data_IF_483048693594
#
_entry.id   IF_483048693594
#
_cell.length_a   1.000
_cell.length_b   1.000
_cell.length_c   1.000
_cell.angle_alpha   90.00
_cell.angle_beta   90.00
_cell.angle_gamma   90.00
#
_symmetry.space_group_name_H-M   'P 1'
#
loop_
_entity.id
_entity.type
_entity.pdbx_description
1 polymer ?
#
# COMPACT_ATOMS: atom_id res chain seq x y z
N UNK A 1 2.74 -4.23 1.49
CA UNK A 1 2.33 -2.85 1.38
C UNK A 1 3.20 -1.82 1.61
N UNK A 2 3.85 -0.59 0.86
CA UNK A 2 4.61 0.72 1.07
C UNK A 2 3.66 1.86 0.84
N UNK A 3 4.46 2.95 1.45
CA UNK A 3 3.90 4.30 1.45
C UNK A 3 4.08 4.95 0.37
N UNK A 4 3.59 5.81 -0.76
CA UNK A 4 3.53 6.61 -1.73
C UNK A 4 4.78 7.43 -1.11
N UNK A 5 5.03 8.04 0.05
CA UNK A 5 5.40 8.99 0.46
C UNK A 5 7.24 8.65 1.05
N UNK A 6 7.01 6.71 1.27
CA UNK A 6 8.63 7.13 1.24
C UNK A 6 9.95 7.45 0.64
N UNK A 7 10.83 7.77 1.49
CA UNK A 7 12.08 8.03 0.12
C UNK A 7 12.54 6.47 -0.93
N UNK A 8 12.57 5.23 -0.59
CA UNK A 8 12.39 4.29 -1.37
C UNK A 8 11.40 3.89 -2.20
N UNK A 9 10.30 4.84 -2.05
CA UNK A 9 9.11 4.32 -3.07
C UNK A 9 9.18 4.41 -4.24
N UNK A 10 10.58 4.78 -5.39
CA UNK A 10 10.67 4.81 -6.42
C UNK A 10 11.34 3.46 -6.85
N UNK A 11 12.41 2.97 -5.55
CA UNK A 11 12.60 1.74 -5.93
C UNK A 11 11.74 0.50 -5.70
N UNK A 12 11.00 0.52 -4.91
CA UNK A 12 9.91 -0.48 -4.50
C UNK A 12 8.88 -0.40 -5.77
N UNK A 13 8.78 0.86 -6.57
CA UNK A 13 7.73 0.60 -8.01
C UNK A 13 8.30 -0.15 -9.21
N UNK A 14 10.13 -0.39 -8.88
CA UNK A 14 10.96 -0.95 -9.66
C UNK A 14 11.36 -2.46 -9.50
N UNK A 15 10.84 -2.64 -8.28
CA UNK A 15 11.79 -3.84 -7.28
C UNK A 15 11.75 -5.29 -8.27
N UNK A 16 10.65 -5.01 -8.82
CA UNK A 16 9.89 -6.80 -9.60
C UNK A 16 10.33 -6.14 -11.23
N UNK A 17 10.84 -4.88 -11.62
CA UNK A 17 11.41 -4.74 -13.35
C UNK A 17 12.72 -5.48 -13.00
N UNK A 18 13.73 -5.50 -12.29
CA UNK A 18 14.97 -6.19 -12.36
C UNK A 18 14.51 -7.95 -11.76
N UNK A 19 15.55 -8.49 -12.76
CA UNK A 19 15.29 -9.69 -12.28
C UNK A 19 15.22 -10.54 -11.40
N UNK A 20 14.51 -11.27 -11.25
CA UNK A 20 13.91 -11.89 -9.92
C UNK A 20 13.65 -11.61 -8.75
N UNK A 21 13.77 -10.22 -8.07
CA UNK A 21 13.48 -10.20 -6.82
C UNK A 21 11.88 -9.90 -6.87
N UNK A 22 12.13 -10.35 -5.22
CA UNK A 22 10.40 -9.87 -4.59
C UNK A 22 8.97 -11.05 -5.55
N UNK A 23 9.44 -12.15 -6.50
CA UNK A 23 8.44 -12.63 -7.38
C UNK A 23 7.27 -13.18 -6.78
N UNK A 24 8.01 -13.68 -5.20
CA UNK A 24 6.75 -14.61 -4.20
C UNK A 24 6.29 -13.35 -3.44
N UNK A 25 6.05 -12.29 -3.58
CA UNK A 25 5.39 -11.06 -2.69
C UNK A 25 4.33 -10.17 -3.92
N UNK A 26 3.22 -9.99 -3.28
CA UNK A 26 2.34 -8.85 -4.10
C UNK A 26 2.79 -7.90 -3.32
N UNK A 27 3.01 -7.01 -4.53
CA UNK A 27 3.58 -5.55 -4.02
C UNK A 27 2.42 -4.62 -4.09
N UNK A 28 2.35 -3.56 -3.09
CA UNK A 28 0.74 -2.53 -3.56
C UNK A 28 1.37 -1.27 -2.70
N UNK A 29 1.07 -0.19 -3.24
CA UNK A 29 1.42 0.75 -2.81
C UNK A 29 -0.05 1.70 -2.25
N UNK A 30 0.72 2.42 -0.72
CA UNK A 30 -0.78 3.07 -0.16
C UNK A 30 -0.41 4.60 -0.56
N UNK A 31 -1.52 4.75 -1.58
CA UNK A 31 -1.31 6.25 -1.92
C UNK A 31 -2.82 7.13 -1.83
N UNK A 32 -1.88 8.12 -0.92
CA UNK A 32 -2.78 8.92 0.01
C UNK A 32 -3.91 10.12 -1.36
N UNK A 33 -5.07 10.75 -0.60
CA UNK A 33 -5.27 11.57 -1.08
C UNK A 33 -4.79 12.98 -1.70
N UNK A 34 -3.81 13.19 -0.32
CA UNK A 34 -3.03 14.02 -0.78
C UNK A 34 -2.32 13.76 -1.86
N UNK A 35 -1.68 12.83 -2.23
CA UNK A 35 -0.80 12.29 -3.35
C UNK A 35 -1.83 12.53 -4.47
N UNK A 36 -2.95 12.27 -4.63
CA UNK A 36 -3.87 12.14 -5.58
C UNK A 36 -4.33 13.51 -5.97
N UNK A 37 -4.34 14.70 -4.76
CA UNK A 37 -4.26 16.05 -5.45
C UNK A 37 -3.18 16.35 -5.81
N UNK A 38 -1.82 16.23 -5.27
CA UNK A 38 -0.56 16.55 -6.20
C UNK A 38 -0.54 16.38 -7.59
N UNK A 39 -1.11 15.02 -7.95
CA UNK A 39 -1.09 14.69 -8.85
C UNK A 39 -2.11 15.35 -10.60
N UNK A 40 -3.25 15.75 -9.38
CA UNK A 40 -4.17 16.34 -10.54
C UNK A 40 -3.94 17.76 -10.71
N UNK A 41 -3.22 18.75 -9.71
CA UNK A 41 -2.86 20.13 -9.42
C UNK A 41 -1.90 20.13 -10.33
N UNK A 42 -0.43 18.94 -10.78
CA UNK A 42 0.56 18.92 -11.20
C UNK A 42 1.55 19.59 -10.26
N UNK A 43 1.58 19.38 -8.97
CA UNK A 43 2.68 19.88 -7.71
C UNK A 43 3.69 18.76 -7.86
N UNK A 44 4.44 19.10 -6.88
CA UNK A 44 5.78 18.69 -6.28
C UNK A 44 5.32 17.63 -4.97
N UNK A 45 5.78 16.65 -4.91
CA UNK A 45 5.12 15.79 -3.80
C UNK A 45 7.28 14.84 -3.86
N UNK A 46 6.87 14.99 -2.03
CA UNK A 46 8.14 15.02 -1.47
C UNK A 46 8.02 13.59 -0.88
N UNK A 47 8.88 13.16 -0.85
CA UNK A 47 9.48 11.57 -0.32
C UNK A 47 10.29 11.66 0.94
N UNK A 48 9.63 11.25 2.28
CA UNK A 48 10.23 11.92 3.16
C UNK A 48 9.59 10.66 4.34
N UNK A 49 10.61 10.80 5.17
CA UNK A 49 10.63 10.24 6.36
C UNK A 49 10.31 10.56 7.70
N UNK A 50 9.82 9.92 9.00
CA UNK A 50 9.35 10.72 10.49
C UNK A 50 11.17 11.02 10.97
N UNK A 51 10.93 11.91 11.58
CA UNK A 51 12.39 12.14 12.06
C UNK A 51 12.04 11.75 13.89
N UNK A 52 13.30 10.86 14.50
CA UNK A 52 13.05 10.20 15.16
C UNK A 52 13.09 11.59 16.17
N UNK A 53 12.75 11.45 17.56
CA UNK A 53 13.05 12.39 18.90
C UNK A 53 14.27 12.09 19.13
N UNK A 54 15.51 10.96 19.34
CA UNK A 54 16.50 10.83 19.55
C UNK A 54 17.85 11.41 18.25
N UNK A 55 16.85 11.84 17.06
CA UNK A 55 18.04 12.58 15.88
C UNK A 55 17.64 14.00 15.97
N UNK A 56 16.75 14.47 16.51
CA UNK A 56 16.43 16.20 16.67
C UNK A 56 16.91 16.73 17.51
N UNK A 57 17.69 17.76 16.55
CA UNK A 57 18.80 19.01 17.10
C UNK A 57 17.99 20.28 16.52
N UNK A 58 17.86 20.97 17.74
CA UNK A 58 17.53 22.17 17.70
C UNK A 58 17.89 23.08 16.90
N UNK A 59 19.59 23.04 17.22
CA UNK A 59 20.56 23.88 16.49
C UNK A 59 20.31 23.66 15.14
N UNK A 60 19.97 22.45 14.22
CA UNK A 60 20.42 21.69 13.12
C UNK A 60 19.11 21.66 12.32
N UNK A 61 18.21 21.26 13.08
CA UNK A 61 16.87 21.15 12.40
C UNK A 61 16.00 22.04 12.39
N UNK A 62 15.69 23.01 11.52
CA UNK A 62 14.61 24.51 11.48
C UNK A 62 13.63 23.41 11.17
N UNK A 63 12.53 23.48 12.18
CA UNK A 63 11.20 22.65 11.66
C UNK A 63 10.24 23.22 10.76
N UNK A 64 10.45 24.30 10.51
CA UNK A 64 9.68 25.49 9.95
C UNK A 64 10.28 25.57 7.91
N UNK A 65 11.12 24.79 7.85
CA UNK A 65 12.31 24.93 6.37
C UNK A 65 11.30 24.09 5.83
N UNK A 66 10.18 24.41 5.51
CA UNK A 66 9.49 23.37 4.31
C UNK A 66 10.49 22.61 2.67
N UNK A 67 11.46 23.27 2.90
CA UNK A 67 12.30 22.13 2.15
C UNK A 67 12.98 21.52 2.13
N UNK A 68 13.11 21.44 3.51
CA UNK A 68 13.52 19.85 4.24
C UNK A 68 12.84 19.64 4.92
N UNK A 69 11.43 19.88 5.60
CA UNK A 69 10.83 19.06 6.53
C UNK A 69 9.08 19.40 5.90
N UNK A 70 8.04 18.03 6.64
CA UNK A 70 7.05 17.96 5.79
C UNK A 70 6.34 17.60 7.14
N UNK A 71 4.93 17.88 7.80
CA UNK A 71 4.23 17.10 8.71
C UNK A 71 3.07 16.68 8.15
N UNK A 72 3.22 15.56 8.31
CA UNK A 72 2.19 14.21 7.52
C UNK A 72 1.54 13.51 8.78
N UNK A 73 0.26 12.80 8.77
CA UNK A 73 -0.51 12.24 9.32
C UNK A 73 0.80 10.32 9.50
N UNK A 74 0.93 10.04 10.70
CA UNK A 74 2.14 8.62 10.79
C UNK A 74 0.96 8.00 12.01
N UNK A 75 1.26 6.35 11.70
CA UNK A 75 0.37 5.67 12.39
C UNK A 75 0.81 5.62 13.89
N UNK A 76 2.00 6.03 14.33
CA UNK A 76 2.46 6.45 15.55
C UNK A 76 3.25 7.83 15.54
N UNK A 77 3.41 8.47 17.06
CA UNK A 77 3.83 9.25 17.39
C UNK A 77 4.80 9.03 18.29
N UNK A 78 4.93 7.71 19.30
CA UNK A 78 5.84 7.98 20.45
C UNK A 78 7.35 8.06 19.95
N UNK A 79 7.70 8.04 18.94
CA UNK A 79 8.97 7.74 18.54
C UNK A 79 9.63 9.17 17.43
N UNK A 80 8.89 9.86 17.43
CA UNK A 80 9.42 10.51 16.46
C UNK A 80 8.74 12.19 16.82
N UNK A 81 9.47 13.28 16.39
CA UNK A 81 9.33 14.15 16.19
C UNK A 81 7.65 15.39 16.09
N UNK A 82 6.48 15.11 16.79
CA UNK A 82 4.84 15.00 16.55
C UNK A 82 4.88 16.56 17.12
N UNK A 83 3.47 17.21 16.81
CA UNK A 83 2.92 18.40 16.92
C UNK A 83 2.06 17.77 18.01
N UNK A 84 1.14 18.92 18.39
CA UNK A 84 -0.40 18.59 19.19
C UNK A 84 -1.33 18.34 18.15
N UNK A 85 -1.44 18.35 17.20
CA UNK A 85 -2.18 18.00 16.29
C UNK A 85 -2.17 16.71 15.67
N UNK A 86 -1.12 15.85 16.32
CA UNK A 86 -0.78 14.51 16.07
C UNK A 86 -0.17 14.53 14.59
N UNK A 87 0.25 15.23 13.82
CA UNK A 87 1.32 15.11 12.79
C UNK A 87 2.70 15.36 13.52
N UNK A 88 3.33 14.66 12.16
CA UNK A 88 4.57 14.03 12.56
C UNK A 88 5.33 14.58 11.44
N UNK A 89 6.75 15.12 12.02
CA UNK A 89 7.69 15.67 10.95
C UNK A 89 8.69 14.80 10.69
N UNK A 90 8.23 14.91 9.04
CA UNK A 90 9.09 14.32 8.14
C UNK A 90 10.07 15.19 7.47
N UNK A 91 11.50 13.78 7.73
CA UNK A 91 12.72 15.04 6.61
C UNK A 91 12.59 14.95 5.30
N UNK A 92 12.28 15.23 4.39
CA UNK A 92 12.40 15.74 3.33
C UNK A 92 13.67 14.47 2.15
N UNK A 93 13.76 13.85 2.04
CA UNK A 93 14.83 13.10 1.10
C UNK A 93 15.20 13.56 -0.01
N UNK A 94 14.11 13.90 -0.97
CA UNK A 94 13.86 14.00 -2.11
C UNK A 94 12.12 14.14 -2.88
N UNK A 95 12.46 15.52 -3.74
CA UNK A 95 11.43 16.19 -4.24
C UNK A 95 11.19 15.77 -5.42
N UNK A 96 9.87 15.55 -6.32
CA UNK A 96 9.73 15.65 -7.77
C UNK A 96 8.70 15.29 -8.20
N UNK A 97 8.13 15.71 -9.35
CA UNK A 97 6.81 15.75 -9.88
C UNK A 97 5.75 14.82 -9.71
N UNK A 98 4.55 14.74 -9.00
CA UNK A 98 4.06 13.55 -8.50
C UNK A 98 3.18 13.17 -9.71
N UNK A 99 2.77 14.30 -10.78
CA UNK A 99 2.35 13.08 -12.00
C UNK A 99 3.24 12.56 -12.78
N UNK A 100 4.84 12.91 -12.66
CA UNK A 100 5.72 11.62 -13.57
C UNK A 100 6.18 10.50 -12.49
N UNK A 101 5.61 10.64 -10.88
CA UNK A 101 5.59 9.27 -10.02
C UNK A 101 4.43 8.74 -10.89
N UNK A 102 3.42 9.34 -10.47
CA UNK A 102 2.20 8.79 -11.44
C UNK A 102 2.51 7.93 -12.54
N UNK A 103 2.94 8.45 -13.29
CA UNK A 103 3.14 7.92 -14.87
C UNK A 103 3.77 6.55 -14.65
N UNK A 104 4.66 6.92 -13.84
CA UNK A 104 5.85 5.40 -13.34
C UNK A 104 5.48 4.12 -13.00
N UNK A 105 3.93 4.64 -12.01
CA UNK A 105 3.56 3.92 -11.01
C UNK A 105 2.33 3.13 -12.25
N UNK A 106 2.00 3.87 -12.84
CA UNK A 106 0.84 2.94 -14.03
C UNK A 106 1.45 2.24 -15.13
N UNK A 107 2.69 2.84 -15.19
CA UNK A 107 3.49 1.91 -16.70
C UNK A 107 3.71 0.70 -15.94
N UNK A 108 4.20 0.30 -14.68
CA UNK A 108 5.27 -0.78 -14.08
C UNK A 108 3.58 -1.48 -13.49
N UNK A 109 2.55 -0.94 -13.04
CA UNK A 109 1.45 -1.49 -13.11
C UNK A 109 0.88 -2.73 -14.02
N UNK A 110 1.05 -1.52 -15.76
CA UNK A 110 0.58 -2.18 -16.54
C UNK A 110 1.43 -3.35 -17.56
N UNK A 111 2.67 -3.06 -16.85
CA UNK A 111 3.68 -3.98 -18.07
C UNK A 111 3.89 -5.17 -16.88
N UNK A 112 3.45 -4.57 -15.66
CA UNK A 112 4.25 -6.38 -14.76
C UNK A 112 2.77 -6.50 -14.01
N UNK A 113 1.71 -5.51 -13.95
CA UNK A 113 0.53 -6.14 -13.00
C UNK A 113 0.93 -5.70 -11.78
N UNK A 114 2.03 -5.20 -11.49
CA UNK A 114 2.56 -4.42 -10.19
C UNK A 114 3.51 -3.08 -9.97
N UNK A 115 3.73 -2.61 -9.25
CA UNK A 115 2.83 -2.71 -8.06
C UNK A 115 1.28 -2.85 -8.20
N UNK A 116 0.07 -2.99 -7.60
CA UNK A 116 -0.79 -2.68 -7.46
C UNK A 116 -1.11 -1.09 -6.13
N UNK A 117 -2.10 -0.64 -6.77
CA UNK A 117 -2.26 0.23 -5.27
C UNK A 117 -3.67 0.37 -4.56
N UNK A 118 -3.74 0.44 -3.40
CA UNK A 118 -4.61 1.08 -2.29
C UNK A 118 -4.63 2.25 -2.48
N UNK A 119 -5.65 2.87 -2.33
CA UNK A 119 -6.18 4.30 -1.74
C UNK A 119 -7.00 4.44 -0.44
N UNK A 120 -5.75 4.78 0.31
CA UNK A 120 -5.85 4.13 1.53
C UNK A 120 -6.78 4.86 2.58
N UNK A 121 -7.17 6.24 1.98
CA UNK A 121 -7.52 6.98 3.18
C UNK A 121 -9.51 6.68 2.76
N UNK A 122 -9.26 6.36 1.41
CA UNK A 122 -10.81 6.30 1.20
C UNK A 122 -11.40 4.65 2.01
N UNK A 123 -10.03 4.03 1.71
CA UNK A 123 -10.35 2.23 2.64
C UNK A 123 -10.64 3.05 3.97
N UNK A 124 -9.80 3.86 4.34
CA UNK A 124 -10.26 3.85 6.16
C UNK A 124 -11.25 4.58 7.01
N UNK A 125 -11.81 5.51 5.61
CA UNK A 125 -12.98 6.40 5.46
C UNK A 125 -14.15 5.58 5.37
N UNK A 126 -14.31 4.12 4.33
CA UNK A 126 -15.21 2.94 4.75
C UNK A 126 -15.16 2.00 5.48
N UNK A 127 -14.01 2.28 5.97
CA UNK A 127 -13.84 1.37 7.68
C UNK A 127 -15.01 1.23 8.39
N UNK A 128 -15.93 -0.53 8.71
CA UNK A 128 -16.50 -0.35 9.65
C UNK A 128 -16.32 0.01 10.72
N UNK A 129 -14.78 -0.43 11.38
CA UNK A 129 -14.16 -0.63 12.58
C UNK A 129 -12.92 0.44 12.38
N UNK A 130 -13.61 1.28 11.93
CA UNK A 130 -12.59 3.14 11.80
C UNK A 130 -12.09 3.32 13.60
N UNK A 131 -12.96 2.87 14.12
CA UNK A 131 -13.38 3.49 16.07
C UNK A 131 -11.77 2.92 16.72
N UNK A 132 -11.34 1.67 16.14
CA UNK A 132 -10.53 0.43 16.92
C UNK A 132 -9.31 0.06 15.67
N UNK A 133 -9.22 0.37 14.50
CA UNK A 133 -8.69 -0.08 13.31
C UNK A 133 -8.14 1.52 12.19
N UNK A 134 -7.22 1.11 11.68
CA UNK A 134 -6.28 1.29 11.12
C UNK A 134 -5.87 0.67 9.63
N UNK A 135 -6.58 0.93 8.57
CA UNK A 135 -6.00 -0.08 7.60
C UNK A 135 -4.53 0.08 6.75
N UNK A 136 -4.16 -0.78 7.03
CA UNK A 136 -2.72 -0.41 6.59
C UNK A 136 -2.33 -1.28 5.22
N UNK A 137 -2.86 -2.36 5.26
CA UNK A 137 -2.33 -3.82 4.35
C UNK A 137 -3.92 -4.33 3.83
N UNK A 138 -4.35 -4.43 2.73
CA UNK A 138 -4.66 -5.79 2.47
C UNK A 138 -4.12 -6.74 2.22
N UNK A 139 -5.05 -8.05 2.95
CA UNK A 139 -4.54 -9.50 2.65
C UNK A 139 -5.25 -10.07 2.05
N UNK A 140 -4.74 -10.00 0.25
CA UNK A 140 -5.42 -11.36 -0.47
C UNK A 140 -5.60 -12.79 -0.39
N UNK A 141 -4.80 -13.54 1.00
CA UNK A 141 -5.49 -14.99 1.57
C UNK A 141 -6.62 -14.85 2.41
N UNK A 142 -6.95 -15.72 2.10
CA UNK A 142 -8.02 -16.38 2.69
C UNK A 142 -7.66 -18.03 3.77
N UNK A 143 -8.45 -18.20 4.55
CA UNK A 143 -8.38 -19.28 4.99
C UNK A 143 -8.75 -20.55 4.34
N UNK A 144 -8.47 -21.82 4.66
CA UNK A 144 -8.68 -23.04 3.98
C UNK A 144 -10.19 -23.25 3.99
N UNK A 145 -11.08 -22.91 5.15
CA UNK A 145 -12.40 -22.83 5.59
C UNK A 145 -13.49 -21.70 5.02
N UNK A 146 -12.64 -21.17 4.21
CA UNK A 146 -13.74 -20.06 3.70
C UNK A 146 -14.41 -20.11 2.41
N UNK A 147 -15.69 -19.62 2.45
CA UNK A 147 -16.59 -20.71 1.38
C UNK A 147 -16.83 -19.35 0.39
N UNK A 148 -16.38 -20.16 -1.14
CA UNK A 148 -16.72 -19.78 -2.33
C UNK A 148 -17.73 -19.97 -3.09
N UNK A 149 -18.49 -19.07 -3.36
CA UNK A 149 -19.31 -19.50 -4.82
C UNK A 149 -18.96 -19.77 -5.93
N UNK A 150 -19.50 -21.20 -6.12
CA UNK A 150 -18.82 -21.42 -7.32
C UNK A 150 -20.29 -21.75 -8.24
N UNK A 151 -19.93 -22.30 -9.73
CA UNK A 151 -20.83 -22.36 -10.87
C UNK A 151 -21.53 -23.98 -10.18
N UNK A 152 -21.10 -24.62 -9.29
CA UNK A 152 -21.48 -26.12 -9.00
C UNK A 152 -21.64 -25.93 -7.63
N UNK A 153 -21.81 -24.96 -7.04
CA UNK A 153 -22.69 -24.60 -5.60
C UNK A 153 -21.51 -23.63 -4.86
N UNK A 154 -21.61 -23.65 -3.20
CA UNK A 154 -20.79 -23.37 -2.41
C UNK A 154 -19.60 -24.18 -2.00
N UNK A 155 -18.53 -24.02 -2.53
CA UNK A 155 -17.02 -24.89 -1.67
C UNK A 155 -16.35 -24.04 -0.97
N UNK A 156 -15.45 -25.04 -0.18
CA UNK A 156 -14.38 -24.10 0.66
C UNK A 156 -13.65 -24.28 0.03
N UNK A 157 -12.36 -23.00 0.39
CA UNK A 157 -10.85 -23.34 -0.46
C UNK A 157 -9.98 -24.11 -0.26
N UNK A 158 -9.89 -24.89 1.04
CA UNK A 158 -9.49 -26.13 0.72
C UNK A 158 -9.75 -27.13 -0.50
N UNK A 159 -11.50 -27.44 -0.98
CA UNK A 159 -11.42 -28.37 -2.07
C UNK A 159 -10.85 -27.48 -3.34
N UNK A 160 -10.59 -26.27 -3.41
CA UNK A 160 -10.33 -25.38 -4.50
C UNK A 160 -8.60 -25.33 -4.69
N UNK A 161 -7.88 -25.73 -3.86
CA UNK A 161 -6.41 -25.78 -3.94
C UNK A 161 -6.45 -26.48 -5.06
N UNK A 162 -5.28 -26.06 -6.10
CA UNK A 162 -4.40 -26.74 -7.10
C UNK A 162 -5.46 -27.31 -8.53
N UNK A 163 -6.40 -26.78 -8.43
CA UNK A 163 -7.42 -26.61 -9.49
C UNK A 163 -7.98 -25.53 -9.91
N UNK A 164 -8.94 -25.86 -11.22
CA UNK A 164 -9.39 -24.74 -11.78
C UNK A 164 -10.87 -24.55 -11.19
N UNK A 165 -11.99 -23.52 -11.03
CA UNK A 165 -13.12 -23.72 -10.70
C UNK A 165 -13.31 -22.45 -11.45
N UNK A 166 -14.73 -22.81 -11.58
CA UNK A 166 -15.49 -20.94 -11.85
C UNK A 166 -16.30 -20.51 -10.95
N UNK A 167 -15.54 -18.86 -10.33
CA UNK A 167 -16.52 -18.41 -9.27
C UNK A 167 -17.47 -17.63 -9.96
N UNK A 168 -18.88 -17.52 -8.99
CA UNK A 168 -19.97 -16.54 -9.37
C UNK A 168 -19.89 -15.36 -8.23
N UNK A 169 -19.62 -13.72 -8.89
CA UNK A 169 -19.19 -12.75 -8.16
C UNK A 169 -20.33 -11.62 -8.60
N UNK A 170 -21.11 -11.01 -7.74
CA UNK A 170 -22.23 -10.26 -8.57
C UNK A 170 -23.25 -10.81 -9.29
N UNK A 171 -23.53 -12.17 -9.32
CA UNK A 171 -24.28 -12.62 -10.48
C UNK A 171 -23.69 -13.38 -11.88
N UNK A 172 -22.21 -12.96 -12.01
CA UNK A 172 -21.65 -13.02 -13.24
C UNK A 172 -20.67 -14.26 -12.91
N UNK A 173 -20.24 -15.12 -13.94
CA UNK A 173 -19.18 -16.58 -13.97
C UNK A 173 -17.58 -15.91 -14.14
N UNK A 174 -16.67 -16.07 -13.52
CA UNK A 174 -15.51 -15.90 -13.49
C UNK A 174 -14.19 -17.02 -13.80
N UNK A 175 -14.09 -17.46 -14.13
CA UNK A 175 -13.03 -18.54 -14.55
C UNK A 175 -11.73 -18.22 -13.87
N UNK A 176 -11.68 -19.42 -12.68
CA UNK A 176 -10.24 -18.55 -11.91
C UNK A 176 -8.96 -19.23 -12.69
N UNK A 177 -7.63 -19.40 -12.68
CA UNK A 177 -6.34 -19.68 -13.17
C UNK A 177 -6.27 -21.25 -12.89
N UNK A 178 -5.81 -21.92 -13.56
CA UNK A 178 -5.24 -23.33 -13.90
C UNK A 178 -5.47 -23.87 -12.66
N UNK A 179 -4.62 -23.11 -11.69
CA UNK A 179 -4.14 -23.79 -10.19
C UNK A 179 -4.99 -23.56 -9.15
N UNK A 180 -5.93 -22.74 -9.42
CA UNK A 180 -7.40 -22.59 -8.28
C UNK A 180 -6.13 -21.33 -7.67
N UNK A 181 -6.68 -21.86 -6.15
CA UNK A 181 -6.12 -21.71 -4.97
C UNK A 181 -4.86 -22.33 -4.53
N UNK A 182 -3.83 -21.93 -3.87
CA UNK A 182 -2.84 -22.74 -3.62
C UNK A 182 -2.17 -21.69 -2.45
N UNK A 183 -1.47 -22.89 -1.34
CA UNK A 183 -1.01 -22.46 0.19
C UNK A 183 0.01 -21.59 0.25
N UNK A 184 0.14 -20.61 0.68
CA UNK A 184 1.14 -19.53 1.12
C UNK A 184 1.82 -19.93 2.02
N UNK A 185 1.24 -20.47 3.25
CA UNK A 185 1.86 -20.65 4.68
C UNK A 185 0.62 -21.65 5.24
N UNK A 186 1.19 -22.25 6.17
CA UNK A 186 1.02 -22.73 7.80
C UNK A 186 0.62 -22.06 8.75
N UNK A 187 0.00 -21.01 9.19
CA UNK A 187 0.24 -20.56 9.79
C UNK A 187 -1.04 -20.49 11.65
N UNK A 188 -0.96 -21.20 13.10
CA UNK A 188 -2.10 -20.77 13.68
C UNK A 188 -2.45 -19.69 13.43
N UNK A 189 -3.69 -19.55 13.02
CA UNK A 189 -4.78 -18.33 13.10
C UNK A 189 -4.54 -17.62 14.89
#
# INVERSE_FOLDING_TARGET
TFDVGHPDAMEFIRAKRENGRLRQFNLSLLITDEFMQAVREDKEWQLAFPLLQKEYDPAEHKLDDKTKFVWREWPSTEKYVSREDGLVCCKIYKTLPARRMWDVIMTSTYDFAEPGFILIDKVNEMNNNWWCENIRATNPCVTADTWVHTSEGPRQVAELIGRQFTARVDGREHVSAPEGFFRTALKPL
#
